data_IF_344946338503
#
_entry.id   IF_344946338503
#
_cell.length_a   1.000
_cell.length_b   1.000
_cell.length_c   1.000
_cell.angle_alpha   90.00
_cell.angle_beta   90.00
_cell.angle_gamma   90.00
#
_symmetry.space_group_name_H-M   'P 1'
#
loop_
_entity.id
_entity.type
_entity.pdbx_description
1 polymer ?
#
# COMPACT_ATOMS: atom_id res chain seq x y z
N UNK A 1 2.60 2.99 -15.99
CA UNK A 1 1.40 3.34 -15.37
C UNK A 1 0.97 4.38 -14.54
N UNK A 2 2.26 5.12 -13.87
CA UNK A 2 2.27 6.24 -13.32
C UNK A 2 1.37 7.49 -14.48
N UNK A 3 2.37 7.18 -15.60
CA UNK A 3 1.64 8.15 -16.90
C UNK A 3 0.07 7.91 -17.03
N UNK A 4 -0.63 6.59 -16.88
CA UNK A 4 -1.90 6.68 -17.20
C UNK A 4 -2.47 7.02 -16.29
N UNK A 5 -2.42 6.59 -15.37
CA UNK A 5 -3.05 7.47 -14.02
C UNK A 5 -2.93 8.98 -13.78
N UNK A 6 -1.78 9.26 -13.83
CA UNK A 6 -2.03 10.80 -14.34
C UNK A 6 -2.60 11.12 -15.12
N UNK A 7 -3.03 10.92 -16.64
CA UNK A 7 -3.94 11.53 -17.72
C UNK A 7 -5.10 11.00 -16.94
N UNK A 8 -5.70 10.33 -16.21
CA UNK A 8 -7.30 10.34 -15.39
C UNK A 8 -7.03 11.07 -14.21
N UNK A 9 -6.34 12.24 -14.28
CA UNK A 9 -6.01 13.04 -12.94
C UNK A 9 -5.97 12.76 -11.18
N UNK A 10 -5.04 11.27 -11.48
CA UNK A 10 -4.42 10.97 -10.72
C UNK A 10 -3.18 11.14 -10.07
N UNK A 11 -2.47 11.01 -9.19
CA UNK A 11 -1.55 11.51 -8.65
C UNK A 11 -0.99 10.42 -7.73
N UNK A 12 -0.56 9.08 -8.40
CA UNK A 12 -0.45 8.22 -7.47
C UNK A 12 1.12 8.48 -6.55
N UNK A 13 1.27 8.32 -5.69
CA UNK A 13 2.14 8.26 -4.31
C UNK A 13 3.15 7.41 -3.52
N UNK A 14 1.77 5.73 -3.72
CA UNK A 14 2.36 4.95 -3.11
C UNK A 14 2.50 3.83 -3.92
N UNK A 15 3.43 2.96 -3.90
CA UNK A 15 3.70 1.22 -4.81
C UNK A 15 3.72 0.51 -3.90
N UNK A 16 2.72 0.01 -3.63
CA UNK A 16 2.40 -1.75 -2.87
C UNK A 16 2.90 -2.97 -3.62
N UNK A 17 3.48 -3.82 -2.49
CA UNK A 17 4.71 -4.97 -3.26
C UNK A 17 4.83 -5.91 -2.08
N UNK A 18 4.52 -7.43 -2.90
CA UNK A 18 4.90 -8.20 -2.34
C UNK A 18 6.60 -8.18 -1.60
N UNK A 19 6.40 -8.85 -0.52
CA UNK A 19 8.57 -8.39 0.11
C UNK A 19 9.31 -9.64 -1.40
N UNK A 20 8.93 -10.38 -2.41
CA UNK A 20 9.67 -10.63 -3.03
C UNK A 20 10.17 -9.69 -4.26
N UNK A 21 9.19 -9.01 -4.83
CA UNK A 21 8.85 -7.81 -5.64
C UNK A 21 9.89 -6.44 -5.18
N UNK A 22 9.69 -6.11 -3.58
CA UNK A 22 10.37 -5.26 -2.99
C UNK A 22 12.31 -5.67 -3.61
N UNK A 23 12.43 -7.15 -3.17
CA UNK A 23 13.80 -7.25 -3.04
C UNK A 23 14.26 -7.00 -4.78
N UNK A 24 13.46 -7.68 -5.73
CA UNK A 24 13.87 -7.10 -6.86
C UNK A 24 14.03 -5.94 -7.33
N UNK A 25 13.10 -5.10 -6.94
CA UNK A 25 13.33 -3.39 -6.96
C UNK A 25 14.31 -2.86 -6.20
N UNK A 26 14.65 -3.45 -4.98
CA UNK A 26 15.68 -3.40 -4.69
C UNK A 26 17.42 -3.37 -5.22
N UNK A 27 17.31 -4.58 -5.99
CA UNK A 27 18.51 -5.27 -6.52
C UNK A 27 18.29 -4.10 -7.70
N UNK A 28 17.46 -3.27 -8.54
CA UNK A 28 18.04 -2.70 -9.57
C UNK A 28 18.61 -1.26 -9.42
N UNK A 29 18.63 -1.10 -8.00
CA UNK A 29 19.87 0.24 -7.51
C UNK A 29 21.38 0.13 -7.78
N UNK A 30 22.07 -1.42 -8.10
CA UNK A 30 22.98 -2.03 -7.74
C UNK A 30 23.62 -0.99 -9.18
N UNK A 31 23.36 -0.17 -9.81
CA UNK A 31 23.85 0.52 -10.67
C UNK A 31 23.33 1.92 -10.27
N UNK A 32 22.49 2.99 -9.37
CA UNK A 32 22.64 4.12 -9.77
C UNK A 32 23.53 4.35 -8.39
N UNK A 33 23.75 5.72 -8.85
CA UNK A 33 24.89 6.66 -7.68
C UNK A 33 23.85 6.52 -6.25
N UNK A 34 24.39 5.76 -5.24
CA UNK A 34 23.86 5.64 -4.10
C UNK A 34 24.39 7.49 -3.20
N UNK A 35 23.88 8.41 -3.64
CA UNK A 35 24.16 9.30 -2.52
C UNK A 35 22.97 9.22 -1.14
N UNK A 36 23.88 8.22 -0.43
CA UNK A 36 23.59 8.15 0.85
C UNK A 36 25.29 8.87 1.84
N UNK A 37 24.45 9.99 2.41
CA UNK A 37 25.72 10.53 2.97
C UNK A 37 25.76 9.46 4.20
N UNK A 38 26.59 8.96 4.38
CA UNK A 38 27.15 7.35 5.11
C UNK A 38 28.02 8.05 6.31
N UNK A 39 27.50 8.78 7.16
CA UNK A 39 28.26 8.61 8.36
C UNK A 39 28.10 7.74 9.36
N UNK A 40 27.66 6.47 9.33
CA UNK A 40 27.71 4.86 9.74
C UNK A 40 28.16 3.90 8.71
N UNK A 41 28.86 3.52 9.33
CA UNK A 41 29.28 2.30 8.55
C UNK A 41 28.43 0.71 8.20
N UNK A 42 26.54 1.58 7.47
CA UNK A 42 25.65 0.91 7.02
C UNK A 42 26.26 0.29 6.08
N UNK A 43 25.35 -0.71 5.19
CA UNK A 43 25.45 -1.33 4.07
C UNK A 43 23.74 -1.25 3.91
N UNK A 44 23.36 -0.10 3.25
CA UNK A 44 22.31 -0.03 2.68
C UNK A 44 22.15 -0.66 1.64
N UNK A 45 21.48 -1.53 0.87
CA UNK A 45 20.14 -1.72 0.00
C UNK A 45 19.01 -1.94 -0.09
N UNK A 46 18.27 -0.83 -0.37
CA UNK A 46 16.66 -0.42 -0.10
C UNK A 46 16.50 0.04 -0.87
N UNK A 47 15.23 0.32 -1.89
CA UNK A 47 15.05 1.28 -1.95
C UNK A 47 13.31 1.55 -1.59
N UNK A 48 13.47 2.64 -0.94
CA UNK A 48 11.98 3.53 -0.61
C UNK A 48 11.35 4.26 -0.96
N UNK A 49 12.14 5.26 -2.18
CA UNK A 49 11.75 5.75 -2.72
C UNK A 49 11.93 6.13 -4.15
N UNK A 50 11.37 6.34 -4.81
CA UNK A 50 11.23 6.27 -6.64
C UNK A 50 10.65 7.83 -6.83
N UNK A 51 11.84 8.97 -7.44
CA UNK A 51 11.51 9.31 -8.36
C UNK A 51 11.18 9.37 -9.44
N UNK A 52 10.56 10.30 -10.73
CA UNK A 52 9.99 9.84 -11.20
C UNK A 52 9.80 11.03 -12.07
N UNK A 53 9.03 11.33 -14.12
CA UNK A 53 9.10 12.59 -14.27
C UNK A 53 7.62 12.92 -13.53
N UNK A 54 6.80 11.97 -13.06
CA UNK A 54 5.34 12.29 -12.89
C UNK A 54 5.28 12.83 -11.35
N UNK A 55 6.21 12.54 -10.42
CA UNK A 55 6.44 13.22 -9.17
C UNK A 55 7.27 12.04 -8.53
N UNK A 56 6.90 12.04 -6.98
CA UNK A 56 7.96 10.76 -6.07
C UNK A 56 6.79 9.70 -6.09
N UNK A 57 6.88 8.03 -6.03
CA UNK A 57 6.23 7.34 -5.41
C UNK A 57 7.05 6.62 -4.36
N UNK A 58 6.45 6.21 -3.57
CA UNK A 58 6.83 5.51 -1.98
C UNK A 58 6.84 4.15 -2.28
N UNK A 59 7.95 2.58 -2.03
CA UNK A 59 7.32 1.83 -2.30
C UNK A 59 7.53 0.75 -0.89
N UNK A 60 5.89 0.54 -0.63
CA UNK A 60 5.73 -0.31 0.67
C UNK A 60 5.96 -1.21 0.37
N UNK A 61 6.53 -2.37 0.95
CA UNK A 61 6.10 -3.45 1.12
C UNK A 61 4.80 -3.96 2.36
N UNK A 62 4.06 -4.80 1.56
CA UNK A 62 2.95 -5.90 1.78
C UNK A 62 2.61 -7.12 2.34
N UNK A 63 2.90 -7.03 3.00
CA UNK A 63 2.81 -8.52 3.58
C UNK A 63 1.71 -10.00 3.15
N UNK A 64 0.33 -9.38 3.02
CA UNK A 64 -0.51 -9.83 2.64
C UNK A 64 -0.88 -9.80 1.26
N UNK A 65 -0.25 -9.00 0.30
CA UNK A 65 -0.16 -9.08 -1.00
C UNK A 65 0.82 -9.99 -1.67
N UNK A 66 -0.03 -10.32 -2.48
CA UNK A 66 0.65 -11.80 -3.75
C UNK A 66 1.92 -11.09 -4.16
N UNK A 67 2.94 -12.08 -4.53
CA UNK A 67 3.95 -11.86 -4.94
C UNK A 67 4.52 -11.40 -6.18
N UNK A 68 3.31 -11.84 -6.81
CA UNK A 68 3.45 -11.75 -8.77
C UNK A 68 2.56 -9.86 -8.80
N UNK A 69 2.27 -9.64 -7.88
CA UNK A 69 0.90 -7.60 -7.76
C UNK A 69 1.56 -7.21 -7.40
N UNK A 70 1.52 -5.72 -7.85
CA UNK A 70 2.25 -4.57 -7.76
C UNK A 70 0.91 -4.10 -8.00
N UNK A 71 0.60 -2.75 -7.45
CA UNK A 71 -0.18 -1.88 -6.61
C UNK A 71 0.13 -0.42 -7.16
N UNK A 72 -0.19 0.50 -7.95
CA UNK A 72 0.51 1.81 -8.07
C UNK A 72 -1.02 2.31 -7.39
N UNK A 73 -0.91 3.54 -6.45
CA UNK A 73 -2.13 4.01 -5.46
C UNK A 73 -1.84 5.26 -5.19
N UNK A 74 -3.35 6.20 -5.72
CA UNK A 74 -3.38 7.34 -4.98
C UNK A 74 -4.13 7.55 -3.84
N UNK A 75 -3.44 7.45 -2.51
CA UNK A 75 -4.27 6.98 -1.22
C UNK A 75 -5.08 8.29 -1.75
N UNK A 76 -5.12 9.35 -1.43
CA UNK A 76 -6.28 10.47 -1.55
C UNK A 76 -6.97 10.27 -2.34
N UNK A 77 -7.59 9.35 -3.27
CA UNK A 77 -8.12 8.96 -3.46
C UNK A 77 -9.24 7.32 -3.19
N UNK A 78 -8.66 7.35 -2.10
CA UNK A 78 -9.62 5.74 -1.19
C UNK A 78 -9.74 6.58 0.54
N UNK A 79 -10.79 5.60 0.88
CA UNK A 79 -11.69 6.42 1.92
C UNK A 79 -12.36 5.18 2.61
N UNK A 80 -12.24 5.67 3.80
CA UNK A 80 -12.79 4.09 4.69
C UNK A 80 -14.26 5.00 5.46
N UNK A 81 -15.16 4.61 4.65
CA UNK A 81 -16.28 5.05 5.30
C UNK A 81 -17.49 4.69 6.14
N UNK A 82 -17.59 4.68 7.11
CA UNK A 82 -18.88 4.08 8.27
C UNK A 82 -19.89 4.37 8.28
N UNK A 83 -20.63 3.86 8.22
CA UNK A 83 -21.83 3.53 8.24
C UNK A 83 -22.65 3.66 9.89
N UNK A 84 -22.20 2.31 10.42
CA UNK A 84 -21.70 2.74 12.18
C UNK A 84 -20.60 2.42 12.44
N UNK A 85 -19.91 3.60 13.43
CA UNK A 85 -18.67 3.45 13.95
C UNK A 85 -18.59 1.91 15.24
N UNK A 86 -17.34 1.75 15.58
CA UNK A 86 -17.16 0.58 16.58
C UNK A 86 -18.17 0.87 18.04
N UNK A 87 -19.30 0.02 18.29
CA UNK A 87 -19.52 -0.17 19.71
C UNK A 87 -19.75 -0.98 20.08
N UNK A 88 -19.77 -1.39 21.44
CA UNK A 88 -20.18 -2.65 21.79
C UNK A 88 -21.87 -2.64 22.46
N UNK A 89 -22.49 -3.44 22.14
CA UNK A 89 -23.71 -4.27 22.48
C UNK A 89 -23.37 -4.54 23.49
N UNK A 90 -24.31 -4.73 24.87
CA UNK A 90 -24.07 -6.21 25.77
C UNK A 90 -25.39 -6.97 25.13
N UNK A 91 -25.43 -8.33 25.08
CA UNK A 91 -26.31 -9.33 25.18
C UNK A 91 -27.10 -9.63 26.47
N UNK A 92 -27.86 -10.47 26.48
CA UNK A 92 -28.34 -10.69 26.84
C UNK A 92 -27.66 -12.00 27.83
N UNK A 93 -27.46 -11.85 29.27
CA UNK A 93 -26.92 -13.07 30.26
C UNK A 93 -27.92 -14.05 30.01
N UNK A 94 -27.58 -14.94 29.60
CA UNK A 94 -27.04 -16.56 29.84
C UNK A 94 -26.42 -17.52 30.92
N UNK A 95 -27.12 -17.42 32.20
CA UNK A 95 -26.70 -17.72 33.61
C UNK A 95 -25.43 -16.17 34.11
N UNK A 96 -24.18 -16.95 34.66
CA UNK A 96 -23.40 -16.28 35.68
C UNK A 96 -22.46 -15.69 34.33
N UNK A 97 -22.49 -15.71 33.35
CA UNK A 97 -21.70 -15.00 32.38
C UNK A 97 -22.39 -13.86 31.44
N UNK A 98 -21.61 -12.29 31.54
CA UNK A 98 -21.78 -11.23 30.76
C UNK A 98 -21.08 -11.43 29.51
N UNK A 99 -22.06 -11.60 28.16
CA UNK A 99 -21.39 -10.99 27.17
C UNK A 99 -21.93 -9.96 26.39
N UNK A 100 -21.04 -9.60 25.45
CA UNK A 100 -21.02 -8.25 24.49
C UNK A 100 -20.48 -8.93 23.30
N UNK A 101 -21.06 -7.86 22.19
CA UNK A 101 -20.78 -8.03 20.99
C UNK A 101 -20.21 -6.47 20.18
N UNK A 102 -18.63 -6.42 19.77
CA UNK A 102 -18.17 -5.33 19.26
C UNK A 102 -19.14 -5.47 17.36
N UNK A 103 -19.58 -4.06 17.84
CA UNK A 103 -19.99 -4.30 16.25
C UNK A 103 -19.64 -2.83 15.20
N UNK A 104 -18.82 -3.02 14.06
CA UNK A 104 -18.80 -2.39 13.17
C UNK A 104 -19.27 -2.37 12.08
N UNK A 105 -19.92 -1.16 10.98
CA UNK A 105 -20.12 -1.42 9.76
C UNK A 105 -19.72 -0.35 9.02
N UNK A 106 -18.35 -0.84 8.29
CA UNK A 106 -17.90 0.23 7.43
C UNK A 106 -17.66 -0.50 5.70
N UNK A 107 -17.32 0.27 5.00
CA UNK A 107 -16.51 -0.17 3.52
C UNK A 107 -15.71 1.03 3.49
N UNK A 108 -15.01 0.45 1.85
CA UNK A 108 -13.49 0.77 1.41
C UNK A 108 -14.67 1.49 0.41
N UNK A 109 -14.11 3.04 0.39
CA UNK A 109 -14.51 3.88 -0.97
C UNK A 109 -13.56 4.41 -2.21
N UNK A 110 -13.58 3.94 -3.21
CA UNK A 110 -12.90 4.47 -4.22
C UNK A 110 -13.42 5.80 -4.99
N UNK A 111 -12.86 6.86 -4.95
CA UNK A 111 -13.55 8.27 -5.46
C UNK A 111 -13.20 8.22 -6.72
N UNK A 112 -12.15 7.72 -7.47
CA UNK A 112 -11.40 7.62 -8.82
C UNK A 112 -10.62 6.17 -8.84
N UNK A 113 -11.58 5.21 -9.67
CA UNK A 113 -10.99 3.97 -9.73
C UNK A 113 -9.71 4.35 -10.76
N UNK A 114 -9.67 5.22 -12.01
CA UNK A 114 -8.74 5.19 -12.66
C UNK A 114 -7.43 6.07 -12.34
N UNK A 115 -7.53 6.89 -11.25
CA UNK A 115 -6.04 7.44 -10.70
C UNK A 115 -5.42 6.47 -10.18
N UNK A 116 -6.10 4.77 -10.33
CA UNK A 116 -5.04 4.02 -9.28
C UNK A 116 -4.41 3.01 -10.55
N UNK A 117 -3.81 2.35 -10.26
CA UNK A 117 -3.43 1.05 -11.63
C UNK A 117 -2.80 -0.02 -10.69
N UNK A 118 -2.91 -1.11 -11.34
CA UNK A 118 -2.18 -2.67 -10.63
C UNK A 118 -1.41 -3.12 -12.15
N UNK A 119 -0.55 -3.90 -11.47
CA UNK A 119 0.42 -5.13 -12.45
C UNK A 119 -0.49 -6.02 -11.55
N UNK A 120 -0.65 -7.53 -12.47
CA UNK A 120 -0.68 -8.58 -11.97
C UNK A 120 0.09 -9.46 -13.21
N UNK A 121 0.08 -10.85 -12.69
CA UNK A 121 1.33 -12.08 -12.92
C UNK A 121 2.28 -11.60 -13.64
N UNK A 122 3.23 -11.25 -12.73
CA UNK A 122 4.47 -10.76 -12.98
C UNK A 122 5.11 -11.86 -12.71
N UNK A 123 6.33 -12.33 -14.25
CA UNK A 123 7.18 -13.27 -13.54
C UNK A 123 7.65 -13.49 -12.33
N UNK A 124 7.75 -14.61 -12.35
CA UNK A 124 8.49 -15.35 -11.12
C UNK A 124 10.02 -15.97 -11.60
N UNK A 125 10.66 -15.74 -12.65
CA UNK A 125 11.65 -16.35 -12.48
C UNK A 125 12.95 -15.28 -12.18
#
# INVERSE_FOLDING_TARGET
>A
LSELSYNQGGRPDEVYVGARLKRIISSFTAGATKNVASDDKRLVNAVDVYSHDFGEVKIVPNRFQRARDLWVLDINMWEVAYLRPMFTKDLAATGDATKGAHIVEYTLVSKNEAASACVVDLSTS
#
